data_IF_867514036879
#
_entry.id   IF_867514036879
#
_cell.length_a   1.000
_cell.length_b   1.000
_cell.length_c   1.000
_cell.angle_alpha   90.00
_cell.angle_beta   90.00
_cell.angle_gamma   90.00
#
_symmetry.space_group_name_H-M   'P 1'
#
loop_
_entity.id
_entity.type
_entity.pdbx_description
1 polymer ?
#
# COMPACT_ATOMS: atom_id res chain seq x y z
N UNK A 1 21.13 -62.49 -2.77
CA UNK A 1 20.54 -61.48 -3.61
C UNK A 1 20.58 -60.46 -3.60
N UNK A 2 21.82 -59.51 -4.16
CA UNK A 2 21.60 -58.16 -3.84
C UNK A 2 20.87 -57.47 -4.58
N UNK A 3 20.06 -56.39 -4.97
CA UNK A 3 19.62 -55.49 -5.39
C UNK A 3 20.46 -54.83 -6.21
N UNK A 4 19.56 -55.10 -7.48
CA UNK A 4 20.98 -55.35 -9.04
C UNK A 4 19.93 -53.75 -9.39
N UNK A 5 19.21 -53.32 -8.70
CA UNK A 5 18.24 -51.90 -9.30
C UNK A 5 18.72 -50.74 -8.85
N UNK A 6 19.43 -50.49 -7.75
CA UNK A 6 19.77 -49.30 -7.18
C UNK A 6 20.18 -48.00 -8.03
N UNK A 7 21.03 -48.22 -9.10
CA UNK A 7 20.88 -47.03 -9.86
C UNK A 7 19.81 -46.36 -10.66
N UNK A 8 18.72 -47.34 -11.22
CA UNK A 8 17.37 -47.60 -11.55
C UNK A 8 16.19 -46.95 -10.19
N UNK A 9 16.42 -47.03 -9.59
CA UNK A 9 15.25 -46.66 -8.06
C UNK A 9 16.40 -44.77 -8.15
N UNK A 10 17.91 -45.01 -8.06
CA UNK A 10 18.17 -43.43 -8.02
C UNK A 10 18.20 -42.53 -8.75
N UNK A 11 17.83 -43.16 -10.05
CA UNK A 11 17.78 -42.04 -11.36
C UNK A 11 16.09 -41.66 -11.38
N UNK A 12 15.50 -42.65 -10.87
CA UNK A 12 13.95 -42.13 -10.92
C UNK A 12 13.54 -41.41 -9.69
N UNK A 13 14.55 -41.02 -8.59
CA UNK A 13 13.78 -40.42 -7.34
C UNK A 13 14.48 -39.39 -7.92
N UNK A 14 15.50 -39.12 -8.66
CA UNK A 14 16.44 -38.00 -9.11
C UNK A 14 15.41 -37.13 -9.99
N UNK A 15 15.01 -37.80 -10.78
CA UNK A 15 13.92 -37.30 -11.84
C UNK A 15 12.51 -37.05 -11.22
N UNK A 16 12.44 -37.70 -10.30
CA UNK A 16 11.24 -37.28 -9.66
C UNK A 16 11.27 -36.08 -8.55
N UNK A 17 12.51 -35.51 -8.07
CA UNK A 17 12.83 -34.78 -7.48
C UNK A 17 12.77 -33.32 -8.24
N UNK A 18 13.66 -33.55 -9.43
CA UNK A 18 13.67 -32.66 -10.49
C UNK A 18 12.75 -32.16 -11.07
N UNK A 19 11.58 -32.98 -11.46
CA UNK A 19 10.14 -32.66 -11.94
C UNK A 19 9.29 -31.80 -10.69
N UNK A 20 9.20 -31.92 -9.37
CA UNK A 20 8.83 -31.64 -8.52
C UNK A 20 9.36 -30.29 -8.25
N UNK A 21 10.26 -30.09 -7.84
CA UNK A 21 11.35 -28.97 -7.95
C UNK A 21 11.06 -27.81 -8.99
N UNK A 22 10.85 -28.16 -10.22
CA UNK A 22 9.89 -27.67 -11.49
C UNK A 22 8.86 -26.72 -11.21
N UNK A 23 8.39 -27.35 -10.39
CA UNK A 23 6.58 -27.08 -10.25
C UNK A 23 6.78 -25.99 -8.93
N UNK A 24 8.30 -25.59 -8.48
CA UNK A 24 8.26 -24.39 -7.20
C UNK A 24 8.10 -23.37 -7.64
N UNK A 25 8.79 -22.52 -8.31
CA UNK A 25 8.60 -21.54 -9.13
C UNK A 25 6.85 -20.63 -9.28
N UNK A 26 6.44 -22.19 -10.11
CA UNK A 26 4.78 -21.51 -10.48
C UNK A 26 4.29 -21.52 -9.53
N UNK A 27 4.17 -22.39 -8.35
CA UNK A 27 3.81 -22.42 -7.07
C UNK A 27 3.76 -20.98 -6.27
N UNK A 28 5.01 -20.79 -6.22
CA UNK A 28 5.35 -19.26 -5.82
C UNK A 28 5.17 -17.95 -5.83
N UNK A 29 4.94 -18.06 -7.73
CA UNK A 29 4.33 -16.79 -8.58
C UNK A 29 2.64 -17.11 -8.04
N UNK A 30 2.16 -18.38 -7.94
CA UNK A 30 0.93 -18.54 -7.90
C UNK A 30 0.12 -17.70 -6.40
N UNK A 31 1.16 -18.04 -5.54
CA UNK A 31 0.85 -17.62 -4.24
C UNK A 31 1.17 -15.97 -3.70
N UNK A 32 1.87 -15.70 -4.09
CA UNK A 32 2.44 -14.51 -4.33
C UNK A 32 1.24 -13.49 -4.70
N UNK A 33 1.31 -13.88 -6.28
CA UNK A 33 0.12 -13.34 -7.00
C UNK A 33 -1.53 -13.37 -5.80
N UNK A 34 -1.96 -14.59 -5.48
CA UNK A 34 -3.20 -14.43 -4.93
C UNK A 34 -2.81 -13.81 -3.54
N UNK A 35 -2.06 -13.77 -2.13
CA UNK A 35 -1.78 -12.55 -1.63
C UNK A 35 -1.85 -11.21 -2.09
N UNK A 36 -1.19 -10.64 -3.19
CA UNK A 36 -1.52 -9.59 -4.01
C UNK A 36 -1.84 -8.74 -3.61
N UNK A 37 -3.10 -9.78 -4.73
CA UNK A 37 -4.66 -9.35 -4.93
C UNK A 37 -5.65 -9.24 -3.44
N UNK A 38 -5.22 -10.04 -2.42
CA UNK A 38 -5.76 -9.75 -1.48
C UNK A 38 -5.44 -8.79 -1.05
N UNK A 39 -4.09 -8.75 -0.27
CA UNK A 39 -3.49 -7.34 0.07
C UNK A 39 -4.12 -6.01 -0.71
N UNK A 40 -4.20 -6.30 -1.98
CA UNK A 40 -4.27 -4.72 -2.60
C UNK A 40 -5.91 -4.85 -2.41
N UNK A 41 -6.79 -5.83 -2.70
CA UNK A 41 -8.38 -5.74 -2.18
C UNK A 41 -8.46 -4.92 -1.12
N UNK A 42 -7.80 -4.90 -0.03
CA UNK A 42 -7.93 -4.06 1.05
C UNK A 42 -7.27 -2.39 0.89
N UNK A 43 -6.13 -2.15 0.22
CA UNK A 43 -5.28 -1.27 0.17
C UNK A 43 -5.60 -0.33 -0.60
N UNK A 44 -6.96 -0.85 -1.55
CA UNK A 44 -7.91 0.11 -2.61
C UNK A 44 -8.86 0.63 -1.73
N UNK A 45 -9.11 0.50 -0.32
CA UNK A 45 -10.29 1.68 0.07
C UNK A 45 -9.30 2.83 0.33
N UNK A 46 -8.34 3.19 -0.10
CA UNK A 46 -7.83 4.81 0.31
C UNK A 46 -8.59 5.15 -1.07
N UNK A 47 -9.58 4.93 -1.78
CA UNK A 47 -10.16 5.68 -2.91
C UNK A 47 -11.47 6.28 -1.95
N UNK A 48 -11.32 5.74 -0.67
CA UNK A 48 -12.79 6.50 -0.21
C UNK A 48 -12.40 7.33 1.00
N UNK A 49 -10.72 7.27 0.99
CA UNK A 49 -10.64 8.53 2.20
C UNK A 49 -10.85 9.91 2.07
N UNK A 50 -10.96 10.42 0.24
CA UNK A 50 -11.54 11.77 -0.04
C UNK A 50 -13.07 11.96 1.15
N UNK A 51 -14.21 11.09 0.40
CA UNK A 51 -15.14 10.41 0.83
C UNK A 51 -15.45 10.67 2.19
N UNK A 52 -14.34 10.39 3.22
CA UNK A 52 -14.59 10.18 4.61
C UNK A 52 -14.17 11.28 4.94
N UNK A 53 -13.88 12.60 4.54
CA UNK A 53 -13.63 13.80 5.00
C UNK A 53 -13.99 14.73 4.25
N UNK A 54 -14.64 14.70 2.74
CA UNK A 54 -15.10 16.23 2.03
C UNK A 54 -16.20 16.34 2.72
N UNK A 55 -16.16 17.53 3.25
CA UNK A 55 -17.94 18.17 3.81
C UNK A 55 -18.12 17.26 4.84
N UNK A 56 -17.31 16.85 5.74
CA UNK A 56 -17.58 16.03 6.98
C UNK A 56 -16.88 16.81 8.04
N UNK A 57 -17.97 16.95 9.58
CA UNK A 57 -17.26 17.54 10.45
C UNK A 57 -16.48 16.56 11.55
N UNK A 58 -15.68 15.66 10.14
CA UNK A 58 -14.46 14.31 11.01
C UNK A 58 -13.71 15.60 11.52
N UNK A 59 -12.91 14.75 12.75
CA UNK A 59 -11.65 15.23 13.11
C UNK A 59 -10.70 15.21 12.37
N UNK A 60 -9.68 15.86 12.43
CA UNK A 60 -7.79 15.50 11.92
C UNK A 60 -7.73 14.04 12.45
N UNK A 61 -7.10 13.44 11.28
CA UNK A 61 -6.60 12.53 11.20
C UNK A 61 -5.65 12.25 12.03
N UNK A 62 -5.29 11.17 13.27
CA UNK A 62 -4.35 10.93 14.31
C UNK A 62 -3.23 9.39 14.00
N UNK A 63 -3.90 8.93 13.29
CA UNK A 63 -3.79 7.19 13.05
C UNK A 63 -4.01 7.06 11.85
N UNK A 64 -3.28 6.19 11.51
CA UNK A 64 -3.70 5.07 10.33
C UNK A 64 -4.66 4.49 10.06
N UNK A 65 -5.63 4.36 8.59
CA UNK A 65 -6.62 3.61 8.41
C UNK A 65 -6.54 1.68 8.97
N UNK A 66 -7.27 1.49 9.31
CA UNK A 66 -7.81 0.21 9.65
C UNK A 66 -7.83 -1.08 8.71
N UNK A 67 -7.40 0.06 7.24
CA UNK A 67 -7.58 -1.20 5.60
C UNK A 67 -5.84 -1.34 6.00
N UNK A 68 -5.20 -0.98 6.40
CA UNK A 68 -3.93 -0.98 6.11
C UNK A 68 -3.76 -2.90 7.08
N UNK A 69 -3.77 -2.79 8.34
CA UNK A 69 -3.86 -4.01 9.17
C UNK A 69 -4.66 -4.57 8.29
N UNK A 70 -5.92 -4.50 8.16
CA UNK A 70 -6.28 -5.36 7.18
C UNK A 70 -5.68 -6.17 6.18
N UNK A 71 -5.31 -5.37 5.63
CA UNK A 71 -4.44 -6.15 3.80
C UNK A 71 -2.90 -6.12 4.24
N UNK A 72 -2.63 -6.65 5.71
CA UNK A 72 -1.43 -7.32 6.13
C UNK A 72 -1.54 -8.06 6.74
N UNK A 73 -2.51 -8.40 6.79
CA UNK A 73 -3.29 -9.65 7.67
C UNK A 73 -3.09 -11.08 7.04
N UNK A 74 -3.21 -11.17 6.02
CA UNK A 74 -2.54 -12.52 5.64
C UNK A 74 -0.76 -12.47 5.17
N UNK A 75 -0.17 -11.53 5.26
CA UNK A 75 0.87 -11.82 5.53
C UNK A 75 1.70 -11.99 6.86
N UNK A 76 1.34 -11.70 7.63
CA UNK A 76 1.19 -11.71 8.57
C UNK A 76 0.79 -13.23 9.15
N UNK A 77 -0.16 -13.79 8.72
CA UNK A 77 -0.77 -15.39 8.58
C UNK A 77 0.08 -16.06 7.56
N UNK A 78 0.54 -15.54 6.84
CA UNK A 78 1.63 -16.64 6.35
C UNK A 78 3.01 -16.54 7.30
N UNK A 79 3.36 -15.72 7.50
CA UNK A 79 4.53 -15.51 8.46
C UNK A 79 4.79 -16.12 9.79
N UNK A 80 3.46 -16.20 10.51
CA UNK A 80 3.08 -16.71 11.74
C UNK A 80 2.36 -18.46 11.35
N UNK A 81 2.10 -19.06 10.47
CA UNK A 81 1.41 -20.08 10.30
C UNK A 81 2.27 -21.55 9.86
N UNK A 82 3.17 -20.81 8.97
CA UNK A 82 4.34 -21.97 8.01
C UNK A 82 5.98 -21.33 8.19
N UNK A 83 6.37 -20.94 10.08
CA UNK A 83 7.66 -20.77 10.31
C UNK A 83 8.17 -22.59 9.97
N UNK A 84 7.73 -23.67 10.36
CA UNK A 84 7.89 -25.10 10.83
C UNK A 84 8.17 -25.65 9.48
N UNK A 85 7.17 -25.23 8.40
CA UNK A 85 7.10 -25.70 7.03
C UNK A 85 8.15 -25.14 5.74
N UNK A 86 7.78 -24.12 5.99
CA UNK A 86 8.65 -23.61 4.73
C UNK A 86 9.76 -22.72 5.36
N UNK A 87 11.24 -22.81 4.48
CA UNK A 87 12.22 -22.57 4.95
C UNK A 87 12.57 -20.79 4.75
N UNK A 88 12.80 -20.05 5.80
CA UNK A 88 12.28 -18.33 6.37
C UNK A 88 12.88 -18.02 4.91
N UNK A 89 13.86 -17.74 4.13
CA UNK A 89 14.41 -17.39 2.98
C UNK A 89 13.01 -17.43 1.82
N UNK A 90 12.39 -18.57 1.78
CA UNK A 90 11.08 -18.84 1.29
C UNK A 90 10.09 -17.58 1.58
N UNK A 91 9.51 -18.23 2.85
CA UNK A 91 8.67 -16.96 3.24
C UNK A 91 8.80 -15.43 3.24
N UNK A 92 10.18 -14.97 3.01
CA UNK A 92 10.77 -13.80 2.93
C UNK A 92 10.68 -13.42 1.76
N UNK A 93 11.06 -13.95 0.41
CA UNK A 93 11.15 -14.08 -1.05
C UNK A 93 9.39 -13.94 -1.24
N UNK A 94 8.50 -14.35 -0.49
CA UNK A 94 6.56 -14.05 -0.87
C UNK A 94 6.61 -13.17 -0.29
N UNK A 95 7.16 -12.73 0.70
CA UNK A 95 6.30 -11.15 1.85
C UNK A 95 7.05 -10.32 0.42
N UNK A 96 8.10 -10.24 0.32
CA UNK A 96 8.93 -9.03 -0.60
C UNK A 96 8.37 -8.74 -2.08
N UNK A 97 8.02 -10.02 -2.94
CA UNK A 97 7.30 -10.04 -4.01
C UNK A 97 5.74 -9.62 -4.03
N UNK A 98 5.11 -9.84 -2.75
CA UNK A 98 3.90 -9.78 -2.57
C UNK A 98 3.52 -8.32 -2.45
N UNK A 99 4.35 -7.65 -1.34
CA UNK A 99 4.48 -6.24 -0.97
C UNK A 99 4.56 -5.48 -2.38
N UNK A 100 5.57 -5.90 -3.10
CA UNK A 100 5.63 -5.04 -4.06
C UNK A 100 4.81 -5.07 -5.18
N UNK A 101 4.11 -5.97 -5.33
CA UNK A 101 3.04 -5.82 -6.18
C UNK A 101 1.93 -5.03 -5.81
N UNK A 102 1.50 -5.34 -4.63
CA UNK A 102 0.21 -4.84 -3.92
C UNK A 102 0.90 -3.25 -3.81
N UNK A 103 1.65 -2.49 -3.33
CA UNK A 103 2.13 -1.99 -2.86
C UNK A 103 2.03 -0.99 -4.48
N UNK A 104 2.91 -1.95 -5.21
CA UNK A 104 2.58 -0.86 -6.77
C UNK A 104 1.27 -0.46 -7.24
N UNK A 105 0.38 -1.20 -7.05
CA UNK A 105 -0.99 -1.15 -7.64
C UNK A 105 -1.51 0.30 -6.69
N UNK A 106 -1.18 0.07 -4.75
CA UNK A 106 -1.40 1.32 -4.35
C UNK A 106 -1.07 2.67 -4.42
N UNK A 107 0.72 2.75 -5.03
CA UNK A 107 0.66 3.89 -5.35
C UNK A 107 -0.19 4.41 -6.62
N UNK A 108 0.04 3.36 -6.93
CA UNK A 108 -1.17 4.43 -8.85
C UNK A 108 -2.33 4.79 -8.03
N UNK A 109 -2.98 3.92 -7.07
CA UNK A 109 -4.44 4.44 -6.63
C UNK A 109 -4.12 5.40 -5.74
N UNK A 110 -2.93 5.86 -4.87
CA UNK A 110 -2.77 6.76 -3.91
C UNK A 110 -2.40 8.19 -4.56
N UNK A 111 -1.94 8.04 -5.88
CA UNK A 111 -0.88 8.87 -7.01
C UNK A 111 -3.04 9.73 -7.31
N UNK A 112 -3.42 8.48 -7.64
CA UNK A 112 -4.72 9.14 -8.57
C UNK A 112 -5.87 9.60 -7.46
N UNK A 113 -6.25 9.61 -6.74
CA UNK A 113 -6.23 9.87 -5.24
C UNK A 113 -5.97 11.27 -5.00
N UNK A 114 -4.54 11.81 -4.58
CA UNK A 114 -3.73 12.84 -5.10
C UNK A 114 -4.16 14.06 -5.64
N UNK A 115 -4.15 13.47 -7.38
CA UNK A 115 -4.52 14.15 -8.19
C UNK A 115 -5.68 14.61 -8.51
N UNK A 116 -6.85 13.93 -7.93
CA UNK A 116 -7.97 14.15 -7.88
C UNK A 116 -8.47 15.29 -6.59
N UNK A 117 -7.84 15.50 -6.09
CA UNK A 117 -7.76 16.07 -4.87
C UNK A 117 -7.07 17.45 -5.40
N UNK A 118 -6.17 17.39 -5.88
CA UNK A 118 -5.58 18.56 -6.17
C UNK A 118 -6.63 19.63 -7.36
N UNK A 119 -6.95 18.92 -8.19
CA UNK A 119 -7.43 19.31 -9.02
C UNK A 119 -8.82 20.16 -8.84
N UNK A 120 -9.38 19.41 -7.76
CA UNK A 120 -10.51 19.92 -7.17
C UNK A 120 -10.08 21.26 -6.35
N UNK A 121 -9.20 21.14 -5.65
CA UNK A 121 -8.81 22.27 -4.90
C UNK A 121 -8.53 23.44 -5.28
N UNK A 122 -7.57 23.46 -6.85
CA UNK A 122 -7.53 24.43 -7.96
C UNK A 122 -8.46 24.70 -8.75
N UNK A 123 -9.49 24.04 -8.83
CA UNK A 123 -10.84 24.30 -9.24
C UNK A 123 -11.95 25.30 -8.33
N UNK A 124 -11.57 25.34 -6.71
CA UNK A 124 -12.04 26.12 -6.19
C UNK A 124 -11.45 27.34 -5.56
N UNK A 125 -10.11 27.33 -5.70
CA UNK A 125 -9.18 28.44 -5.35
C UNK A 125 -9.62 29.50 -6.83
N UNK A 126 -10.06 29.11 -7.96
CA UNK A 126 -10.40 29.88 -9.32
C UNK A 126 -11.39 30.38 -9.08
N UNK A 127 -12.91 29.28 -8.49
CA UNK A 127 -14.06 29.84 -8.37
C UNK A 127 -13.87 30.65 -7.16
N UNK A 128 -13.23 31.04 -5.85
CA UNK A 128 -13.09 31.88 -5.24
C UNK A 128 -12.24 33.31 -5.68
N UNK A 129 -11.71 33.20 -6.74
CA UNK A 129 -10.69 34.45 -7.01
C UNK A 129 -12.03 35.24 -7.67
N UNK A 130 -12.79 34.42 -8.48
CA UNK A 130 -13.83 34.85 -10.05
C UNK A 130 -14.74 35.29 -9.05
N UNK A 131 -15.29 34.94 -7.91
CA UNK A 131 -16.32 35.60 -6.88
C UNK A 131 -15.63 37.09 -6.42
N UNK A 132 -14.40 37.02 -5.83
CA UNK A 132 -14.15 37.99 -5.72
C UNK A 132 -13.53 39.44 -6.31
N UNK A 133 -13.64 38.70 -7.54
CA UNK A 133 -13.83 39.89 -8.57
C UNK A 133 -14.81 40.65 -8.64
N UNK A 134 -15.60 40.44 -8.25
CA UNK A 134 -17.20 41.32 -8.10
C UNK A 134 -17.75 41.99 -6.86
N UNK A 135 -17.68 43.34 -7.07
CA UNK A 135 -18.47 44.35 -6.35
C UNK A 135 -19.50 43.81 -5.34
N UNK A 136 -19.43 42.54 -4.15
CA UNK A 136 -20.43 42.68 -3.56
C UNK A 136 -20.69 41.12 -3.33
N UNK A 137 -20.03 41.05 -1.76
CA UNK A 137 -20.46 40.60 -0.35
C UNK A 137 -19.34 40.09 0.36
N UNK A 138 -19.50 39.88 2.05
CA UNK A 138 -18.65 39.91 2.79
C UNK A 138 -18.24 38.64 2.70
N UNK A 139 -17.13 38.41 2.32
CA UNK A 139 -16.59 36.56 2.54
C UNK A 139 -16.17 36.75 4.41
N UNK A 140 -17.48 35.78 4.50
CA UNK A 140 -17.68 34.92 6.03
C UNK A 140 -15.59 34.49 6.10
N UNK A 141 -14.97 34.66 7.15
CA UNK A 141 -14.22 34.15 7.37
C UNK A 141 -14.27 32.78 7.31
N UNK A 142 -13.73 32.12 6.87
CA UNK A 142 -13.64 30.48 6.56
C UNK A 142 -12.67 30.00 8.13
N UNK A 143 -12.86 30.17 9.19
CA UNK A 143 -11.62 29.50 10.52
C UNK A 143 -10.40 28.78 10.04
N UNK A 144 -9.63 29.37 10.83
CA UNK A 144 -8.64 28.63 10.40
C UNK A 144 -7.75 27.33 11.21
N UNK A 145 -8.45 26.34 10.31
CA UNK A 145 -8.52 25.08 10.94
C UNK A 145 -7.99 24.30 9.17
N UNK A 146 -7.64 23.34 9.13
CA UNK A 146 -7.19 22.20 8.40
C UNK A 146 -8.30 22.21 7.37
N UNK A 147 -8.01 22.24 6.24
CA UNK A 147 -8.73 21.91 5.02
C UNK A 147 -9.26 20.60 4.97
N UNK A 148 -10.36 20.04 4.54
CA UNK A 148 -10.49 18.96 4.16
C UNK A 148 -9.99 18.01 2.92
N UNK A 149 -8.87 18.85 2.38
CA UNK A 149 -7.68 18.41 1.18
C UNK A 149 -7.05 18.19 2.02
N UNK A 150 -6.91 18.90 3.19
CA UNK A 150 -5.41 18.54 4.21
C UNK A 150 -5.39 17.60 4.79
N UNK A 151 -6.87 17.44 5.74
CA UNK A 151 -7.05 16.01 5.92
C UNK A 151 -6.86 14.55 5.49
N UNK A 152 -7.26 15.00 3.99
CA UNK A 152 -7.14 13.88 3.01
C UNK A 152 -5.36 13.31 2.82
N UNK A 153 -4.72 14.84 2.63
CA UNK A 153 -3.53 14.26 2.39
C UNK A 153 -3.10 13.71 3.38
N UNK A 154 -2.73 14.57 4.91
CA UNK A 154 -2.64 13.70 6.03
C UNK A 154 -2.77 12.04 6.12
N UNK A 155 -4.35 11.87 6.07
CA UNK A 155 -4.38 10.72 6.70
C UNK A 155 -4.07 9.95 5.23
N UNK A 156 -3.80 9.93 4.51
CA UNK A 156 -2.54 8.96 3.43
C UNK A 156 -1.41 8.84 3.76
N UNK A 157 -0.80 10.17 4.09
CA UNK A 157 0.63 10.04 4.70
C UNK A 157 0.63 9.50 6.04
N UNK A 158 -0.13 9.44 6.75
CA UNK A 158 -0.11 8.04 8.11
C UNK A 158 -0.27 6.11 7.55
N UNK A 159 -0.88 6.57 6.49
CA UNK A 159 -1.87 5.37 5.81
C UNK A 159 -0.14 4.64 5.74
N UNK A 160 0.41 5.53 4.97
CA UNK A 160 1.89 5.12 3.90
C UNK A 160 2.78 4.87 4.92
N UNK A 161 2.69 5.64 6.07
CA UNK A 161 4.10 5.83 6.96
C UNK A 161 4.28 4.17 8.09
N UNK A 162 2.34 3.60 8.43
CA UNK A 162 2.14 2.89 8.99
C UNK A 162 2.58 1.49 8.26
N UNK A 163 2.17 1.39 6.77
CA UNK A 163 2.58 0.37 5.72
C UNK A 163 4.09 0.25 6.08
N UNK A 164 4.79 1.56 6.00
CA UNK A 164 6.27 1.47 6.30
C UNK A 164 6.81 0.45 7.32
N UNK A 165 6.59 1.25 8.61
CA UNK A 165 6.47 0.64 9.35
C UNK A 165 6.49 -1.34 9.95
N UNK A 166 5.31 -1.44 9.11
CA UNK A 166 4.53 -3.07 9.08
C UNK A 166 5.33 -3.86 8.13
N UNK A 167 5.96 -3.36 7.48
CA UNK A 167 6.90 -3.84 6.24
C UNK A 167 8.15 -4.18 6.97
N UNK A 168 8.95 -3.13 7.82
CA UNK A 168 10.10 -3.45 8.64
C UNK A 168 9.97 -4.38 9.89
N UNK A 169 8.59 -4.12 10.41
CA UNK A 169 8.35 -5.30 11.35
C UNK A 169 8.50 -6.58 10.87
N UNK A 170 7.50 -6.72 9.50
CA UNK A 170 7.96 -8.28 8.93
C UNK A 170 9.84 -8.27 8.59
N UNK A 171 10.03 -7.94 9.03
CA UNK A 171 11.82 -7.90 8.50
C UNK A 171 12.31 -7.77 7.29
N UNK A 172 11.21 -6.90 6.39
CA UNK A 172 11.92 -6.35 5.14
C UNK A 172 12.35 -5.04 5.13
N UNK A 173 13.01 -4.44 3.70
CA UNK A 173 13.54 -2.84 4.15
C UNK A 173 12.38 -2.31 3.08
N UNK A 174 12.09 -1.20 3.38
CA UNK A 174 11.23 -0.41 2.88
C UNK A 174 12.04 0.23 1.16
N UNK A 175 13.18 0.21 1.22
CA UNK A 175 14.01 0.51 -0.09
C UNK A 175 13.71 -0.45 -0.81
N UNK A 176 13.54 -1.61 -0.61
CA UNK A 176 13.45 -3.30 -1.64
C UNK A 176 12.22 -3.21 -2.13
N UNK A 177 11.08 -2.68 -1.53
CA UNK A 177 9.86 -2.96 -1.76
C UNK A 177 9.69 -2.03 -2.97
N UNK A 178 9.13 -2.60 -4.64
CA UNK A 178 8.82 -1.77 -5.43
C UNK A 178 7.72 -0.59 -5.18
N UNK A 179 8.05 0.58 -5.77
CA UNK A 179 6.97 2.03 -5.71
C UNK A 179 7.07 2.37 -4.05
N UNK A 180 7.72 1.71 -3.07
CA UNK A 180 7.43 2.24 -1.62
C UNK A 180 8.09 3.33 -1.76
N UNK A 181 9.46 3.38 -1.84
CA UNK A 181 10.06 5.01 -1.50
C UNK A 181 9.25 5.94 -2.39
N UNK A 182 8.95 5.68 -3.90
CA UNK A 182 8.12 7.28 -4.53
C UNK A 182 7.02 7.25 -4.20
N UNK A 183 6.29 5.87 -3.13
CA UNK A 183 4.79 5.92 -2.36
C UNK A 183 5.14 7.40 -1.42
N UNK A 184 6.10 6.85 -0.39
CA UNK A 184 6.67 7.91 0.38
C UNK A 184 6.69 9.26 0.34
N UNK A 185 7.61 9.20 -0.55
CA UNK A 185 7.82 10.69 -1.17
C UNK A 185 6.73 11.46 -1.94
N UNK A 186 5.85 10.38 -2.45
CA UNK A 186 4.44 11.12 -3.27
C UNK A 186 3.40 11.83 -2.13
N UNK A 187 3.39 11.22 -1.06
CA UNK A 187 2.58 11.19 0.49
C UNK A 187 3.53 12.46 1.34
N UNK A 188 4.37 12.58 0.96
CA UNK A 188 5.26 13.62 1.85
C UNK A 188 5.35 15.00 1.44
N UNK A 189 5.38 15.08 -0.09
CA UNK A 189 4.98 16.34 -0.73
C UNK A 189 3.61 16.85 -1.24
N UNK A 190 2.67 15.98 -0.78
CA UNK A 190 0.94 16.54 -0.76
C UNK A 190 0.88 16.61 0.49
N UNK A 191 1.69 16.13 1.48
CA UNK A 191 1.55 16.60 3.46
C UNK A 191 2.25 18.15 3.24
N UNK A 192 3.26 18.41 2.43
CA UNK A 192 4.03 19.68 3.01
C UNK A 192 3.45 21.03 2.22
N UNK A 193 3.01 20.01 1.01
CA UNK A 193 1.99 21.32 0.22
C UNK A 193 0.71 22.09 1.10
N UNK A 194 0.09 21.02 1.84
CA UNK A 194 -0.77 21.54 2.18
C UNK A 194 -0.08 22.27 4.07
N UNK A 195 0.72 22.63 4.14
CA UNK A 195 1.15 23.16 5.74
C UNK A 195 1.87 23.83 4.64
N UNK A 196 2.41 24.34 3.83
CA UNK A 196 2.47 25.63 3.48
C UNK A 196 1.71 26.69 2.40
N UNK A 197 0.66 25.82 2.85
CA UNK A 197 -0.62 26.84 2.12
C UNK A 197 -1.42 27.55 3.53
N UNK A 198 -1.02 26.83 4.99
CA UNK A 198 -2.25 27.70 5.97
C UNK A 198 -1.21 29.27 6.41
N UNK A 199 -1.86 30.11 6.33
CA UNK A 199 -1.18 31.39 6.53
C UNK A 199 -0.63 31.54 8.12
#
# INVERSE_FOLDING_TARGET
MGFKNFSSISAALEDSQLSLSACVPALSEKITQDLSESCFSHLKSALEVPRLYRRTNKEVPVTASSYVDSALKPLYQLQSGHKDKLKQATIQQWLEATLSDSTHKYYETVSDVLNSVRKMEESLKRLKQARRATPASPAGLSGGGMSDDDKIRLQLALDVAYLGEQIEKMGLQTKDIRSFPALAELVAAAKDQATAEQP
#
